data_IF_999040668635
#
_entry.id   IF_999040668635
#
_cell.length_a   1.000
_cell.length_b   1.000
_cell.length_c   1.000
_cell.angle_alpha   90.00
_cell.angle_beta   90.00
_cell.angle_gamma   90.00
#
_symmetry.space_group_name_H-M   'P 1'
#
loop_
_entity.id
_entity.type
_entity.pdbx_description
1 polymer ?
#
# COMPACT_ATOMS: atom_id res chain seq x y z
N UNK A 1 -11.88 43.24 -27.68
CA UNK A 1 -13.08 42.22 -26.88
C UNK A 1 -12.25 40.83 -27.28
N UNK A 2 -11.39 40.36 -28.34
CA UNK A 2 -11.29 38.97 -28.50
C UNK A 2 -9.81 38.79 -27.82
N UNK A 3 -8.66 39.38 -27.73
CA UNK A 3 -8.06 39.28 -27.14
C UNK A 3 -8.21 38.69 -25.16
N UNK A 4 -9.40 38.96 -24.86
CA UNK A 4 -9.81 39.32 -23.51
C UNK A 4 -10.53 37.97 -23.20
N UNK A 5 -11.51 37.13 -24.36
CA UNK A 5 -11.58 35.74 -24.52
C UNK A 5 -10.78 35.09 -24.69
N UNK A 6 -9.51 34.91 -25.37
CA UNK A 6 -8.35 34.22 -25.47
C UNK A 6 -7.13 34.06 -24.10
N UNK A 7 -7.47 34.98 -23.47
CA UNK A 7 -6.97 35.13 -22.08
C UNK A 7 -7.50 34.21 -21.20
N UNK A 8 -8.73 34.68 -21.23
CA UNK A 8 -9.62 33.62 -20.46
C UNK A 8 -9.97 31.77 -20.71
N UNK A 9 -9.83 31.73 -21.70
CA UNK A 9 -9.59 30.65 -22.78
C UNK A 9 -8.20 29.89 -22.09
N UNK A 10 -7.24 30.58 -22.33
CA UNK A 10 -5.54 30.58 -21.25
C UNK A 10 -6.05 30.25 -19.92
N UNK A 11 -6.35 30.63 -18.90
CA UNK A 11 -6.36 30.47 -17.56
C UNK A 11 -7.35 29.61 -17.11
N UNK A 12 -8.61 29.00 -17.91
CA UNK A 12 -9.44 27.88 -17.94
C UNK A 12 -8.68 26.36 -18.40
N UNK A 13 -7.81 26.70 -19.00
CA UNK A 13 -6.46 25.78 -19.25
C UNK A 13 -5.73 25.41 -18.30
N UNK A 14 -5.16 26.78 -17.97
CA UNK A 14 -4.21 26.77 -16.42
C UNK A 14 -4.97 25.66 -15.18
N UNK A 15 -5.92 26.26 -15.14
CA UNK A 15 -6.88 25.73 -14.06
C UNK A 15 -7.19 24.26 -14.06
N UNK A 16 -7.58 23.90 -15.74
CA UNK A 16 -7.16 22.49 -15.72
C UNK A 16 -6.24 21.60 -15.32
N UNK A 17 -5.54 22.18 -15.40
CA UNK A 17 -3.83 21.42 -14.90
C UNK A 17 -3.75 21.13 -13.63
N UNK A 18 -3.90 22.24 -13.33
CA UNK A 18 -3.65 22.45 -11.93
C UNK A 18 -4.61 21.54 -11.39
N UNK A 19 -5.54 21.60 -11.43
CA UNK A 19 -6.75 20.41 -11.24
C UNK A 19 -6.27 19.07 -11.26
N UNK A 20 -5.69 18.53 -12.71
CA UNK A 20 -5.34 17.60 -12.38
C UNK A 20 -4.07 17.12 -11.82
N UNK A 21 -3.09 18.27 -11.53
CA UNK A 21 -2.10 18.03 -10.51
C UNK A 21 -2.38 17.86 -9.22
N UNK A 22 -3.61 18.56 -8.60
CA UNK A 22 -3.87 18.33 -7.26
C UNK A 22 -4.55 16.97 -7.05
N UNK A 23 -5.15 16.49 -7.71
CA UNK A 23 -5.75 15.16 -8.22
C UNK A 23 -4.82 13.42 -8.06
N UNK A 24 -3.76 14.12 -9.03
CA UNK A 24 -2.42 13.30 -8.81
C UNK A 24 -1.70 13.02 -7.57
N UNK A 25 -1.25 14.30 -7.11
CA UNK A 25 -0.78 14.51 -5.26
C UNK A 25 -1.58 14.16 -4.49
N UNK A 26 -3.16 13.92 -4.32
CA UNK A 26 -3.93 13.38 -3.29
C UNK A 26 -4.11 12.06 -3.99
N UNK A 27 -4.02 11.46 -4.55
CA UNK A 27 -3.81 9.92 -5.42
C UNK A 27 -2.03 9.46 -4.36
N UNK A 28 -0.99 10.05 -4.69
CA UNK A 28 -0.39 9.82 -4.27
C UNK A 28 0.20 10.07 -2.75
N UNK A 29 -0.48 10.51 -2.15
CA UNK A 29 -0.87 10.88 -0.68
C UNK A 29 -1.57 9.52 -0.50
N UNK A 30 -2.72 9.25 -0.75
CA UNK A 30 -3.72 8.18 -0.02
C UNK A 30 -2.49 6.57 -0.22
N UNK A 31 -1.72 6.69 -1.35
CA UNK A 31 -1.07 5.32 -2.01
C UNK A 31 0.28 5.04 -0.17
N UNK A 32 0.85 6.39 -0.47
CA UNK A 32 2.03 6.21 0.90
C UNK A 32 1.53 6.03 1.91
N UNK A 33 0.06 6.86 2.32
CA UNK A 33 -0.52 6.77 3.54
C UNK A 33 -0.92 4.83 4.37
N UNK A 34 -1.53 4.48 3.09
CA UNK A 34 -1.45 3.33 3.22
C UNK A 34 -0.49 2.14 3.09
N UNK A 35 0.66 2.94 2.29
CA UNK A 35 2.14 1.76 2.60
C UNK A 35 2.70 1.63 3.84
N UNK A 36 2.67 3.15 4.34
CA UNK A 36 2.85 3.71 5.93
C UNK A 36 2.26 2.63 7.10
N UNK A 37 0.79 2.96 6.89
CA UNK A 37 -0.08 2.30 8.22
C UNK A 37 0.31 0.65 7.74
N UNK A 38 0.48 -0.29 6.49
CA UNK A 38 0.68 -1.12 6.58
C UNK A 38 2.21 -1.82 7.23
N UNK A 39 3.75 -1.08 7.16
CA UNK A 39 4.40 -0.92 7.48
C UNK A 39 4.41 -0.84 9.13
N UNK A 40 3.48 0.11 9.57
CA UNK A 40 3.34 0.38 11.18
C UNK A 40 2.19 -1.00 12.13
N UNK A 41 1.44 -1.76 11.26
CA UNK A 41 1.31 -2.49 11.77
C UNK A 41 2.03 -3.61 11.76
N UNK A 42 2.93 -3.91 10.61
CA UNK A 42 3.72 -4.71 10.95
C UNK A 42 5.03 -5.03 11.97
N UNK A 43 5.60 -3.74 11.96
CA UNK A 43 6.15 -3.10 13.02
C UNK A 43 5.73 -3.58 14.62
N UNK A 44 4.53 -3.20 14.84
CA UNK A 44 3.44 -3.65 15.69
C UNK A 44 3.38 -4.87 16.37
N UNK A 45 3.09 -5.56 15.38
CA UNK A 45 3.04 -7.32 15.60
C UNK A 45 4.34 -7.52 16.10
N UNK A 46 5.45 -7.32 15.27
CA UNK A 46 6.62 -7.69 15.31
C UNK A 46 7.20 -7.38 16.56
N UNK A 47 6.94 -6.24 17.16
CA UNK A 47 7.48 -6.34 18.63
C UNK A 47 6.44 -6.98 19.31
N UNK A 48 4.73 -7.30 19.50
CA UNK A 48 4.28 -7.64 20.51
C UNK A 48 4.56 -9.12 20.55
N UNK A 49 4.98 -10.02 19.04
CA UNK A 49 5.72 -11.54 18.89
C UNK A 49 7.25 -11.39 19.46
N UNK A 50 7.96 -10.35 19.58
CA UNK A 50 9.33 -10.32 20.67
C UNK A 50 9.05 -10.66 22.05
N UNK A 51 8.12 -10.04 22.71
CA UNK A 51 7.61 -10.38 24.11
C UNK A 51 7.20 -11.48 24.15
N UNK A 52 6.65 -12.52 23.42
CA UNK A 52 6.02 -13.72 23.49
C UNK A 52 7.05 -14.75 23.02
N UNK A 53 8.83 -14.38 22.57
CA UNK A 53 9.51 -15.13 22.20
C UNK A 53 9.09 -15.70 20.74
N UNK A 54 8.46 -15.40 20.12
CA UNK A 54 8.29 -15.69 18.78
C UNK A 54 8.42 -14.98 18.09
N UNK A 55 9.70 -15.56 17.23
CA UNK A 55 10.73 -14.91 16.20
C UNK A 55 10.11 -15.68 15.10
N UNK A 56 10.83 -14.73 13.74
CA UNK A 56 11.02 -15.21 12.71
C UNK A 56 11.84 -16.35 12.53
N UNK A 57 10.92 -17.26 12.13
CA UNK A 57 12.29 -18.44 11.78
C UNK A 57 12.87 -17.99 10.42
N UNK A 58 14.64 -18.17 10.59
CA UNK A 58 15.34 -18.18 9.83
C UNK A 58 14.88 -19.42 8.83
N UNK A 59 14.48 -20.52 9.71
CA UNK A 59 14.80 -21.75 8.54
C UNK A 59 13.19 -21.93 7.90
N UNK A 60 13.02 -22.16 6.67
CA UNK A 60 11.35 -22.34 6.14
C UNK A 60 10.78 -23.92 6.98
N UNK A 61 9.56 -23.64 7.20
CA UNK A 61 9.12 -25.01 8.01
C UNK A 61 9.05 -26.05 7.21
N UNK A 62 9.22 -26.95 7.47
CA UNK A 62 9.71 -28.39 6.81
C UNK A 62 7.89 -29.11 6.68
N UNK A 63 7.18 -28.97 5.38
CA UNK A 63 5.92 -29.35 4.93
C UNK A 63 6.16 -31.10 5.64
N UNK A 64 5.61 -31.42 6.51
CA UNK A 64 5.34 -32.79 6.81
C UNK A 64 3.87 -33.20 6.02
N UNK A 65 4.63 -33.88 5.75
CA UNK A 65 3.29 -35.20 4.49
C UNK A 65 3.46 -36.32 4.87
N UNK A 66 1.61 -36.25 5.80
CA UNK A 66 1.72 -37.59 6.46
C UNK A 66 1.13 -38.49 5.39
N UNK A 67 2.10 -39.76 5.33
CA UNK A 67 0.88 -40.77 4.46
C UNK A 67 0.82 -41.49 5.38
N UNK A 68 -0.68 -41.70 5.46
CA UNK A 68 -1.40 -42.65 6.10
C UNK A 68 -1.28 -44.62 6.01
N UNK A 69 -0.56 -45.30 6.79
CA UNK A 69 0.08 -46.16 6.74
C UNK A 69 -1.41 -47.07 7.56
N UNK A 70 -2.53 -47.43 7.57
CA UNK A 70 -3.17 -48.72 8.26
C UNK A 70 -4.21 -49.30 6.97
N UNK A 71 -3.07 -50.90 7.04
CA UNK A 71 -3.55 -51.74 6.46
C UNK A 71 -5.32 -51.78 6.97
N UNK A 72 -6.51 -51.57 6.45
CA UNK A 72 -7.93 -51.46 7.10
C UNK A 72 -7.79 -53.07 7.51
N UNK A 73 -8.08 -53.73 8.44
CA UNK A 73 -8.56 -55.34 9.00
C UNK A 73 -10.04 -55.52 8.03
#
# INVERSE_FOLDING_TARGET
MIASSHSADQKVYEIANLTNEVKELRSAFVDKRGKLMQLKKESFVEAEMKEKDIGISLNPPTKIIVKSSKPVK
#
